data_IF_849551999607
#
_entry.id   IF_849551999607
#
_cell.length_a   1.000
_cell.length_b   1.000
_cell.length_c   1.000
_cell.angle_alpha   90.00
_cell.angle_beta   90.00
_cell.angle_gamma   90.00
#
_symmetry.space_group_name_H-M   'P 1'
#
loop_
_entity.id
_entity.type
_entity.pdbx_description
1 polymer ?
#
# COMPACT_ATOMS: atom_id res chain seq x y z
N UNK A 1 -27.69 -7.31 -11.93
CA UNK A 1 -26.68 -7.76 -12.47
C UNK A 1 -25.23 -7.29 -12.04
N UNK A 2 -25.25 -7.69 -10.63
CA UNK A 2 -23.68 -7.67 -10.26
C UNK A 2 -22.58 -8.26 -11.07
N UNK A 3 -21.69 -7.21 -11.83
CA UNK A 3 -20.64 -7.71 -11.80
C UNK A 3 -19.88 -8.05 -11.16
N UNK A 4 -19.22 -9.14 -10.46
CA UNK A 4 -19.07 -9.44 -9.65
C UNK A 4 -17.18 -9.20 -10.05
N UNK A 5 -16.67 -7.82 -10.22
CA UNK A 5 -15.85 -8.04 -10.90
C UNK A 5 -14.29 -8.45 -10.22
N UNK A 6 -13.43 -9.41 -10.40
CA UNK A 6 -12.52 -10.31 -10.26
C UNK A 6 -11.36 -8.61 -9.39
N UNK A 7 -11.10 -9.38 -8.20
CA UNK A 7 -10.77 -8.50 -7.85
C UNK A 7 -8.93 -8.44 -8.06
N UNK A 8 -8.17 -7.78 -8.19
CA UNK A 8 -7.05 -7.69 -8.42
C UNK A 8 -6.21 -7.96 -6.54
N UNK A 9 -5.57 -8.72 -6.64
CA UNK A 9 -4.72 -9.26 -5.62
C UNK A 9 -2.98 -9.13 -6.06
N UNK A 10 -2.72 -8.50 -4.89
CA UNK A 10 -0.97 -7.41 -5.07
C UNK A 10 -0.19 -8.09 -3.91
N UNK A 11 -0.09 -8.91 -4.03
CA UNK A 11 0.83 -9.84 -2.60
C UNK A 11 2.51 -8.59 -2.83
N UNK A 12 2.21 -8.42 -1.42
CA UNK A 12 3.93 -7.34 -1.65
C UNK A 12 4.37 -7.80 -0.50
N UNK A 13 6.14 -8.12 -0.03
CA UNK A 13 6.74 -8.69 0.81
C UNK A 13 7.29 -7.25 1.77
N UNK A 14 7.61 -7.18 2.58
CA UNK A 14 7.72 -5.72 3.55
C UNK A 14 9.02 -5.59 4.15
N UNK A 15 9.79 -7.03 4.07
CA UNK A 15 11.16 -7.20 4.43
C UNK A 15 11.96 -6.34 3.53
N UNK A 16 12.97 -5.68 4.47
CA UNK A 16 14.25 -4.76 3.89
C UNK A 16 13.40 -3.54 3.36
N UNK A 17 12.39 -3.34 3.06
CA UNK A 17 11.95 -2.19 2.26
C UNK A 17 11.68 -0.99 3.07
N UNK A 18 11.90 0.38 2.65
CA UNK A 18 11.63 1.27 3.52
C UNK A 18 10.70 1.82 3.54
N UNK A 19 10.31 2.16 4.45
CA UNK A 19 8.70 2.20 5.28
C UNK A 19 7.79 3.37 4.34
N UNK A 20 8.27 4.31 4.32
CA UNK A 20 7.91 5.84 3.27
C UNK A 20 7.68 5.11 1.71
N UNK A 21 8.69 4.80 1.14
CA UNK A 21 8.74 4.22 -0.23
C UNK A 21 7.37 3.72 -0.54
N UNK A 22 7.43 2.54 0.02
CA UNK A 22 6.50 1.48 0.55
C UNK A 22 5.48 1.71 0.23
N UNK A 23 5.08 2.74 1.41
CA UNK A 23 3.49 3.27 1.39
C UNK A 23 2.98 3.93 0.44
N UNK A 24 4.00 4.83 -0.27
CA UNK A 24 3.69 5.51 -1.64
C UNK A 24 3.26 4.39 -2.75
N UNK A 25 4.16 4.19 -3.28
CA UNK A 25 4.05 2.65 -4.00
C UNK A 25 2.51 1.77 -3.89
N UNK A 26 2.48 1.70 -2.39
CA UNK A 26 1.42 0.47 -1.96
C UNK A 26 -0.32 1.81 -2.14
N UNK A 27 -0.02 3.20 -1.94
CA UNK A 27 -0.93 3.76 -2.07
C UNK A 27 -1.40 4.17 -3.69
N UNK A 28 -0.12 4.32 -4.61
CA UNK A 28 -0.75 4.21 -6.01
C UNK A 28 -1.71 3.04 -6.66
N UNK A 29 -0.88 2.04 -6.31
CA UNK A 29 -2.07 0.58 -6.63
C UNK A 29 -3.09 0.80 -5.68
N UNK A 30 -3.33 0.74 -4.70
CA UNK A 30 -4.12 1.17 -4.14
C UNK A 30 -5.75 2.42 -4.77
N UNK A 31 -5.24 3.59 -5.38
CA UNK A 31 -5.66 4.32 -6.35
C UNK A 31 -5.68 3.73 -7.46
N UNK A 32 -5.45 2.90 -7.88
CA UNK A 32 -5.60 2.35 -9.30
C UNK A 32 -4.73 2.96 -10.29
N UNK A 33 -4.08 3.73 -9.78
CA UNK A 33 -2.95 4.50 -10.96
C UNK A 33 -2.31 3.73 -11.45
N UNK A 34 -1.60 2.85 -11.32
CA UNK A 34 -1.24 1.96 -12.05
C UNK A 34 -1.33 1.28 -13.28
N UNK A 35 -2.91 1.71 -12.99
CA UNK A 35 -3.66 0.56 -14.17
C UNK A 35 -4.46 1.61 -15.62
N UNK A 36 -4.03 1.95 -16.70
CA UNK A 36 -4.34 2.62 -17.73
C UNK A 36 -6.31 2.55 -17.89
N UNK A 37 -6.70 2.29 -16.96
CA UNK A 37 -8.08 2.12 -17.03
C UNK A 37 -8.27 3.67 -15.86
N UNK A 38 -7.61 4.13 -15.12
CA UNK A 38 -8.05 5.02 -13.85
C UNK A 38 -8.81 6.26 -14.33
N UNK A 39 -9.71 6.22 -13.35
CA UNK A 39 -10.62 7.02 -13.52
C UNK A 39 -11.01 7.26 -11.98
N UNK A 40 -10.87 8.88 -11.71
CA UNK A 40 -11.10 9.23 -10.00
C UNK A 40 -11.85 9.31 -9.21
N UNK A 41 -13.20 9.11 -10.39
CA UNK A 41 -14.51 8.93 -9.55
C UNK A 41 -14.67 7.14 -9.48
N UNK A 42 -14.33 6.21 -9.79
CA UNK A 42 -14.47 4.94 -10.50
C UNK A 42 -13.47 4.51 -9.02
N UNK A 43 -14.39 3.20 -8.35
CA UNK A 43 -13.33 2.63 -7.49
C UNK A 43 -12.77 1.27 -8.01
N UNK A 44 -11.55 1.51 -7.83
CA UNK A 44 -10.78 0.66 -8.29
C UNK A 44 -10.56 -1.05 -7.40
N UNK A 45 -10.52 -1.53 -7.98
CA UNK A 45 -10.58 -3.49 -7.81
C UNK A 45 -9.42 -3.70 -7.42
N UNK A 46 -8.48 -3.51 -6.79
CA UNK A 46 -7.33 -3.38 -5.98
C UNK A 46 -7.12 -3.88 -4.53
N UNK A 47 -7.02 -5.12 -4.48
CA UNK A 47 -6.36 -5.47 -2.65
C UNK A 47 -5.01 -5.85 -2.80
N UNK A 48 -3.89 -5.26 -1.36
CA UNK A 48 -2.71 -4.79 -1.33
C UNK A 48 -2.78 -5.76 -0.05
N UNK A 49 -2.37 -7.46 0.08
CA UNK A 49 -1.79 -8.03 0.68
C UNK A 49 -0.27 -8.11 1.08
N UNK A 50 -0.08 -7.79 2.45
CA UNK A 50 1.50 -7.39 2.99
C UNK A 50 1.52 -8.39 4.15
N UNK A 51 2.86 -8.56 3.33
CA UNK A 51 3.47 -9.64 4.86
C UNK A 51 4.51 -9.35 4.97
N UNK A 52 5.45 -9.90 6.38
CA UNK A 52 6.60 -9.53 7.39
C UNK A 52 6.71 -7.87 7.59
N UNK A 53 5.46 -7.62 7.81
CA UNK A 53 5.67 -5.70 8.16
C UNK A 53 6.46 -5.66 9.14
N UNK A 54 6.84 -6.46 10.10
CA UNK A 54 7.42 -5.89 11.40
C UNK A 54 8.82 -6.27 10.94
N UNK A 55 9.63 -6.64 9.80
CA UNK A 55 10.90 -6.78 9.73
C UNK A 55 11.15 -5.59 8.76
N UNK A 56 10.01 -4.32 8.08
CA UNK A 56 10.28 -2.86 7.20
C UNK A 56 11.39 -2.69 7.96
N UNK A 57 12.06 -1.54 7.07
CA UNK A 57 13.31 -1.14 6.98
C UNK A 57 12.90 0.88 7.61
N UNK A 58 13.19 0.76 8.75
CA UNK A 58 13.10 1.94 9.16
C UNK A 58 14.50 2.91 9.14
N UNK A 59 14.52 4.08 8.20
CA UNK A 59 15.96 4.65 8.43
C UNK A 59 16.55 5.58 9.45
N UNK A 60 17.78 5.86 9.79
CA UNK A 60 18.21 6.68 11.43
C UNK A 60 17.01 6.20 12.45
N UNK A 61 17.41 7.51 13.06
CA UNK A 61 17.08 7.21 14.83
C UNK A 61 15.59 7.20 14.84
N UNK A 62 14.59 7.58 13.35
CA UNK A 62 12.86 7.41 13.42
C UNK A 62 12.47 5.97 14.03
N UNK A 63 12.86 4.90 14.61
CA UNK A 63 12.06 4.14 15.09
C UNK A 63 12.15 4.38 16.86
N UNK A 64 12.85 5.46 17.28
CA UNK A 64 13.20 6.22 18.47
C UNK A 64 12.52 6.88 19.01
N UNK A 65 12.41 7.76 17.82
CA UNK A 65 12.04 9.56 18.15
C UNK A 65 10.65 9.49 17.26
N UNK A 66 10.15 8.76 16.68
CA UNK A 66 8.84 8.99 16.08
C UNK A 66 7.61 8.69 16.79
N UNK A 67 7.01 9.73 17.83
CA UNK A 67 5.72 9.62 18.42
C UNK A 67 4.42 9.43 17.22
N UNK A 68 3.48 8.35 17.08
CA UNK A 68 2.27 8.80 16.72
C UNK A 68 1.11 9.39 17.36
N UNK A 69 0.56 10.45 17.23
CA UNK A 69 -0.38 11.27 17.79
C UNK A 69 -2.24 10.42 17.18
N UNK A 70 -2.84 10.06 17.52
CA UNK A 70 -4.15 9.30 17.63
C UNK A 70 -4.92 10.60 18.12
N UNK A 71 -5.56 11.47 17.15
CA UNK A 71 -6.66 12.62 17.68
C UNK A 71 -8.02 12.11 17.31
#
# INVERSE_FOLDING_TARGET
>A
MKNEAKKEVIRIDAKDKTLGRLATEIALVLQGKNNPGYAPNKEPNNVVIISNAKKIKITGNKLENKTYFSR
#
